data_IF_289594460294
#
_entry.id   IF_289594460294
#
_cell.length_a   1.000
_cell.length_b   1.000
_cell.length_c   1.000
_cell.angle_alpha   90.00
_cell.angle_beta   90.00
_cell.angle_gamma   90.00
#
_symmetry.space_group_name_H-M   'P 1'
#
loop_
_entity.id
_entity.type
_entity.pdbx_description
1 polymer ?
#
# COMPACT_ATOMS: atom_id res chain seq x y z
N UNK A 1 -4.34 -14.02 5.28
CA UNK A 1 -4.31 -12.78 4.71
C UNK A 1 -4.36 -13.09 3.19
N UNK A 2 -5.77 -12.40 2.83
CA UNK A 2 -6.17 -12.48 1.39
C UNK A 2 -6.76 -11.45 0.93
N UNK A 3 -5.78 -10.83 -0.55
CA UNK A 3 -6.17 -9.53 -1.28
C UNK A 3 -6.91 -9.35 -2.46
N UNK A 4 -7.65 -10.07 -2.63
CA UNK A 4 -8.12 -10.72 -4.29
C UNK A 4 -9.78 -9.54 -3.96
N UNK A 5 -10.59 -9.45 -5.25
CA UNK A 5 -11.15 -8.67 -5.41
C UNK A 5 -12.02 -8.88 -4.37
N UNK A 6 -12.85 -7.66 -3.63
CA UNK A 6 -13.61 -7.49 -3.33
C UNK A 6 -13.60 -7.85 -1.29
N UNK A 7 -12.10 -8.03 -0.84
CA UNK A 7 -11.25 -7.72 0.13
C UNK A 7 -11.60 -6.72 1.10
N UNK A 8 -11.61 -5.83 0.70
CA UNK A 8 -11.98 -4.13 0.88
C UNK A 8 -12.74 -3.74 0.62
N UNK A 9 -13.85 -3.61 1.59
CA UNK A 9 -15.56 -3.47 1.47
C UNK A 9 -15.93 -1.80 1.28
N UNK A 10 -14.78 -1.03 1.07
CA UNK A 10 -14.28 0.07 0.69
C UNK A 10 -14.46 0.21 -0.74
N UNK A 11 -14.24 -0.29 -1.66
CA UNK A 11 -13.58 -0.20 -3.44
C UNK A 11 -15.02 -0.01 -3.94
N UNK A 12 -15.92 -0.69 -3.30
CA UNK A 12 -17.34 -0.62 -3.98
C UNK A 12 -17.68 1.00 -3.87
N UNK A 13 -18.10 0.93 -2.52
CA UNK A 13 -18.29 2.37 -2.16
C UNK A 13 -17.34 3.23 -2.51
N UNK A 14 -16.16 3.28 -2.80
CA UNK A 14 -15.47 4.77 -3.20
C UNK A 14 -15.35 4.88 -4.93
N UNK A 15 -15.72 3.72 -5.80
CA UNK A 15 -16.75 3.34 -7.29
C UNK A 15 -17.54 4.18 -7.47
N UNK A 16 -18.58 3.76 -6.41
CA UNK A 16 -20.06 4.58 -6.60
C UNK A 16 -19.48 5.61 -6.21
N UNK A 17 -19.28 6.67 -5.27
CA UNK A 17 -18.65 7.45 -4.85
C UNK A 17 -18.20 8.49 -5.91
N UNK A 18 -17.19 8.17 -6.84
CA UNK A 18 -16.36 9.06 -7.44
C UNK A 18 -17.35 9.01 -9.05
N UNK A 19 -17.91 7.76 -9.03
CA UNK A 19 -18.57 7.55 -10.56
C UNK A 19 -20.01 8.47 -10.28
N UNK A 20 -20.27 9.14 -9.32
CA UNK A 20 -21.71 9.92 -9.07
C UNK A 20 -21.46 11.67 -8.80
N UNK A 21 -19.85 11.98 -8.80
CA UNK A 21 -19.48 12.88 -8.68
C UNK A 21 -19.63 13.78 -9.89
N UNK A 22 -19.26 15.25 -9.37
CA UNK A 22 -19.02 16.50 -10.29
C UNK A 22 -17.53 15.93 -11.34
N UNK A 23 -17.75 16.35 -12.89
CA UNK A 23 -16.86 16.24 -13.19
C UNK A 23 -15.13 16.70 -13.00
N UNK A 24 -14.24 16.18 -13.07
CA UNK A 24 -13.90 14.84 -13.89
C UNK A 24 -14.82 13.52 -13.27
N UNK A 25 -15.13 12.87 -14.15
CA UNK A 25 -15.78 11.44 -13.65
C UNK A 25 -14.48 10.65 -13.10
N UNK A 26 -14.30 9.97 -11.99
CA UNK A 26 -13.43 9.02 -11.78
C UNK A 26 -13.76 7.96 -11.86
N UNK A 27 -12.97 6.31 -12.63
CA UNK A 27 -12.98 5.21 -12.57
C UNK A 27 -12.15 4.63 -11.65
N UNK A 28 -12.68 4.13 -10.68
CA UNK A 28 -11.82 3.25 -9.85
C UNK A 28 -11.61 1.65 -10.34
N UNK A 29 -10.58 1.64 -10.59
CA UNK A 29 -10.01 0.25 -11.38
C UNK A 29 -8.92 -0.56 -10.15
N UNK A 30 -9.30 -2.22 -9.86
CA UNK A 30 -8.44 -2.85 -8.97
C UNK A 30 -7.90 -3.98 -9.69
N UNK A 31 -6.68 -3.80 -10.28
CA UNK A 31 -6.04 -5.10 -10.65
C UNK A 31 -5.94 -5.56 -9.63
N UNK A 32 -5.42 -7.21 -10.24
CA UNK A 32 -4.95 -8.08 -9.54
C UNK A 32 -3.48 -8.54 -10.00
N UNK A 33 -2.43 -8.27 -8.86
CA UNK A 33 -0.85 -8.52 -9.71
C UNK A 33 -0.78 -10.03 -8.98
N UNK A 34 0.64 -10.06 -9.38
CA UNK A 34 1.23 -11.40 -9.34
C UNK A 34 1.86 -11.99 -8.23
N UNK A 35 1.29 -11.25 -7.11
CA UNK A 35 1.56 -10.80 -5.76
C UNK A 35 0.26 -11.27 -4.76
N UNK A 36 -1.00 -11.07 -6.05
CA UNK A 36 -2.66 -11.25 -4.98
C UNK A 36 -2.76 -12.55 -4.48
N UNK A 37 -3.87 -12.59 -3.78
CA UNK A 37 -4.45 -13.48 -3.03
C UNK A 37 -2.92 -13.90 -1.71
N UNK A 38 -2.26 -15.34 -2.26
CA UNK A 38 -1.54 -15.41 -1.37
C UNK A 38 -0.04 -15.84 -1.96
N UNK A 39 0.20 -15.11 -2.57
CA UNK A 39 1.26 -15.14 -3.85
C UNK A 39 2.63 -13.74 -3.12
N UNK A 40 2.41 -13.07 -2.39
CA UNK A 40 2.99 -11.77 -2.13
C UNK A 40 4.25 -12.21 -1.21
N UNK A 41 4.31 -13.77 -0.61
CA UNK A 41 5.16 -14.42 0.04
C UNK A 41 6.92 -14.92 -1.11
N UNK A 42 6.05 -15.08 -2.45
CA UNK A 42 6.73 -15.24 -3.25
C UNK A 42 7.28 -14.39 -4.59
N UNK A 43 6.85 -13.24 -4.33
CA UNK A 43 6.61 -11.98 -5.24
C UNK A 43 7.63 -11.24 -4.47
N UNK A 44 8.24 -9.90 -5.51
CA UNK A 44 9.02 -8.93 -5.04
C UNK A 44 8.25 -7.18 -5.39
N UNK A 45 8.43 -6.63 -4.58
CA UNK A 45 7.74 -4.98 -4.83
C UNK A 45 8.46 -4.74 -6.47
N UNK A 46 9.29 -5.21 -6.97
CA UNK A 46 9.82 -5.07 -8.19
C UNK A 46 8.65 -5.66 -9.36
N UNK A 47 7.88 -6.52 -9.54
CA UNK A 47 7.30 -7.45 -9.70
C UNK A 47 5.93 -6.68 -9.86
N UNK A 48 5.63 -6.50 -8.24
CA UNK A 48 3.91 -5.38 -8.33
C UNK A 48 4.69 -4.22 -9.35
N UNK A 49 5.51 -3.40 -9.12
CA UNK A 49 5.54 -2.49 -10.38
C UNK A 49 5.13 -2.76 -11.59
N UNK A 50 6.11 -3.57 -11.80
CA UNK A 50 5.83 -4.32 -13.50
C UNK A 50 4.32 -4.64 -13.96
N UNK A 51 3.59 -5.04 -13.04
CA UNK A 51 2.23 -5.62 -13.40
C UNK A 51 1.37 -4.59 -13.28
N UNK A 52 1.78 -3.64 -12.31
CA UNK A 52 0.92 -2.09 -12.05
C UNK A 52 1.26 -1.34 -13.41
N UNK A 53 2.52 -1.20 -14.35
CA UNK A 53 2.71 -0.39 -15.80
C UNK A 53 2.30 -1.11 -16.51
N UNK A 54 1.91 -2.38 -16.07
CA UNK A 54 1.50 -3.40 -17.67
C UNK A 54 -0.30 -2.76 -17.34
N UNK A 55 -0.95 -2.53 -16.07
CA UNK A 55 -2.40 -2.29 -15.80
C UNK A 55 -2.55 -1.20 -16.53
N UNK A 56 -1.48 -0.21 -16.02
CA UNK A 56 -1.53 1.48 -16.70
C UNK A 56 -1.60 1.20 -18.28
N UNK A 57 -0.54 0.79 -18.40
CA UNK A 57 -0.38 0.45 -20.60
C UNK A 57 -2.00 -0.27 -21.09
N UNK A 58 -2.99 -1.19 -20.39
CA UNK A 58 -3.92 -1.34 -20.71
C UNK A 58 -5.01 -0.80 -20.41
N UNK A 59 -5.29 0.21 -19.85
CA UNK A 59 -5.82 0.94 -19.20
C UNK A 59 -6.53 1.97 -20.12
N UNK A 60 -4.59 2.35 -20.59
CA UNK A 60 -4.42 3.53 -21.65
C UNK A 60 -4.46 2.93 -23.23
N UNK A 61 -4.70 1.93 -23.14
CA UNK A 61 -5.07 1.33 -24.79
C UNK A 61 -6.47 1.03 -25.08
N UNK A 62 -6.99 0.96 -23.97
CA UNK A 62 -8.30 0.43 -23.67
C UNK A 62 -9.70 1.83 -23.97
N UNK A 63 -9.85 1.95 -24.72
CA UNK A 63 -10.81 3.22 -24.97
C UNK A 63 -12.09 3.71 -23.66
N UNK A 64 -12.26 2.61 -23.86
CA UNK A 64 -13.50 2.15 -22.47
C UNK A 64 -12.91 2.54 -21.45
N UNK A 65 -11.90 2.26 -20.89
CA UNK A 65 -11.06 2.67 -19.25
C UNK A 65 -10.72 3.93 -19.03
N UNK A 66 -10.06 4.46 -20.63
CA UNK A 66 -9.28 5.63 -20.49
C UNK A 66 -8.54 6.17 -22.00
N UNK A 67 -7.64 6.73 -22.16
CA UNK A 67 -6.86 7.43 -22.98
C UNK A 67 -5.70 7.72 -22.45
N UNK A 68 -4.28 8.07 -23.71
CA UNK A 68 -3.47 8.40 -23.24
C UNK A 68 -2.95 9.80 -22.86
N UNK A 69 -3.96 10.36 -22.67
CA UNK A 69 -4.21 11.79 -21.64
C UNK A 69 -5.05 11.55 -20.32
N UNK A 70 -5.63 10.13 -20.09
CA UNK A 70 -6.23 10.51 -18.71
C UNK A 70 -4.97 10.34 -17.63
N UNK A 71 -5.81 11.18 -16.17
CA UNK A 71 -5.05 10.96 -14.97
C UNK A 71 -4.94 9.77 -14.60
N UNK A 72 -4.10 9.35 -13.62
CA UNK A 72 -3.56 8.08 -13.22
C UNK A 72 -3.37 7.96 -11.99
N UNK A 73 -4.31 7.90 -10.93
CA UNK A 73 -3.99 8.24 -9.29
C UNK A 73 -3.65 6.91 -8.91
N UNK A 74 -2.83 6.52 -8.13
CA UNK A 74 -2.80 5.17 -7.38
C UNK A 74 -2.91 5.37 -5.50
N UNK A 75 -3.97 4.85 -5.20
CA UNK A 75 -4.07 4.45 -4.14
C UNK A 75 -3.57 3.32 -3.32
N UNK A 76 -2.79 3.03 -2.50
CA UNK A 76 -2.47 2.21 -2.05
C UNK A 76 -2.94 1.80 -0.63
N UNK A 77 -3.44 0.41 -0.13
CA UNK A 77 -4.07 -0.24 0.84
C UNK A 77 -3.42 -1.14 1.60
N UNK A 78 -3.19 -0.97 3.08
CA UNK A 78 -2.45 -1.60 4.35
C UNK A 78 -0.69 -1.69 3.30
N UNK A 79 -0.41 -2.58 2.97
CA UNK A 79 0.90 -2.98 2.89
C UNK A 79 0.77 -2.44 1.34
N UNK A 80 -0.07 -2.62 0.11
CA UNK A 80 -0.12 -1.82 -1.33
C UNK A 80 0.21 0.11 -1.28
N UNK A 81 0.47 0.11 0.31
CA UNK A 81 0.92 1.43 0.56
C UNK A 81 2.40 1.68 -0.19
N UNK A 82 3.01 0.85 -0.02
CA UNK A 82 4.45 0.59 -0.64
C UNK A 82 4.66 1.05 -1.87
N UNK A 83 3.74 1.12 -2.27
CA UNK A 83 3.74 1.72 -3.97
C UNK A 83 2.78 2.62 -5.07
N UNK A 84 1.89 3.20 -3.36
CA UNK A 84 0.85 3.76 -3.41
C UNK A 84 1.01 5.55 -3.53
N UNK A 85 0.67 6.63 -4.14
CA UNK A 85 0.54 8.11 -4.13
C UNK A 85 -0.39 8.65 -2.71
N UNK A 86 -1.73 7.68 -2.94
CA UNK A 86 -2.98 7.66 -1.58
C UNK A 86 -2.01 6.75 -0.95
N UNK A 87 -2.23 7.07 0.54
CA UNK A 87 -1.27 5.96 1.23
C UNK A 87 -3.06 5.37 2.13
N UNK A 88 -3.60 4.47 2.30
CA UNK A 88 -4.97 4.19 3.08
C UNK A 88 -4.35 3.28 4.21
N UNK A 89 -4.12 3.42 5.48
CA UNK A 89 -4.12 2.69 6.47
C UNK A 89 -2.67 1.79 6.20
N UNK A 90 -1.37 2.60 6.01
CA UNK A 90 0.00 1.44 6.11
C UNK A 90 0.05 1.20 7.10
N UNK A 91 0.94 0.18 6.83
CA UNK A 91 1.03 -0.96 8.22
C UNK A 91 2.80 -0.96 8.00
N UNK A 92 3.82 -1.38 8.53
CA UNK A 92 4.74 -2.00 9.28
C UNK A 92 5.22 -3.20 9.18
N UNK A 93 4.92 -4.19 8.00
CA UNK A 93 5.04 -5.62 8.08
C UNK A 93 6.19 -6.14 9.36
N UNK A 94 7.24 -5.72 9.38
CA UNK A 94 8.67 -5.53 10.05
C UNK A 94 7.96 -5.57 11.77
N UNK A 95 7.51 -4.07 11.94
CA UNK A 95 6.43 -3.88 13.30
C UNK A 95 5.60 -4.95 13.76
N UNK A 96 4.71 -5.17 12.59
CA UNK A 96 3.94 -6.34 13.15
C UNK A 96 4.53 -7.80 13.77
N UNK A 97 5.74 -8.45 13.01
CA UNK A 97 6.42 -9.11 12.87
C UNK A 97 7.44 -9.50 13.98
N UNK A 98 7.83 -8.40 15.07
CA UNK A 98 8.13 -7.82 16.22
C UNK A 98 7.83 -8.04 17.34
N UNK A 99 6.19 -7.25 16.72
CA UNK A 99 5.14 -7.22 18.26
C UNK A 99 4.53 -8.90 18.06
N UNK A 100 4.55 -9.97 17.11
CA UNK A 100 4.46 -11.30 17.37
C UNK A 100 5.58 -11.99 18.02
N UNK A 101 7.03 -11.88 17.59
CA UNK A 101 8.09 -12.12 18.78
C UNK A 101 7.61 -11.51 20.02
N UNK A 102 7.36 -10.33 20.29
CA UNK A 102 7.50 -9.71 21.81
C UNK A 102 6.41 -10.80 22.33
N UNK A 103 5.38 -11.05 21.93
CA UNK A 103 4.10 -11.76 22.74
C UNK A 103 4.01 -12.95 22.39
N UNK A 104 5.17 -13.60 21.56
CA UNK A 104 4.73 -15.14 21.52
C UNK A 104 6.13 -15.64 21.34
N UNK A 105 6.60 -17.01 22.69
CA UNK A 105 7.45 -17.62 22.50
C UNK A 105 7.33 -18.43 21.22
N UNK A 106 6.32 -18.94 20.84
CA UNK A 106 5.99 -19.93 19.68
C UNK A 106 6.78 -19.00 18.13
N UNK A 107 5.93 -17.81 18.57
CA UNK A 107 6.78 -16.97 17.11
C UNK A 107 8.09 -16.38 17.15
N UNK A 108 8.68 -16.10 18.47
CA UNK A 108 10.22 -16.28 18.51
C UNK A 108 11.04 -17.29 18.08
N UNK A 109 10.88 -18.43 18.67
CA UNK A 109 11.61 -19.65 18.03
C UNK A 109 11.53 -19.66 16.67
N UNK A 110 10.24 -19.25 16.22
CA UNK A 110 10.22 -19.93 14.88
C UNK A 110 10.31 -18.75 13.98
N UNK A 111 10.87 -17.58 14.07
CA UNK A 111 11.13 -15.65 13.40
C UNK A 111 12.73 -16.48 13.53
N UNK A 112 13.46 -16.89 14.36
CA UNK A 112 14.83 -17.17 14.97
C UNK A 112 15.11 -18.66 13.88
N UNK A 113 14.20 -19.49 13.93
CA UNK A 113 14.63 -20.29 12.95
C UNK A 113 14.19 -20.03 11.30
N UNK A 114 13.61 -19.09 10.98
CA UNK A 114 13.61 -18.25 9.31
C UNK A 114 14.89 -17.68 9.65
N UNK A 115 15.58 -17.01 10.50
CA UNK A 115 16.47 -16.56 10.52
C UNK A 115 18.14 -17.44 10.13
N UNK A 116 18.21 -18.10 10.81
CA UNK A 116 19.23 -19.49 11.02
C UNK A 116 18.97 -19.79 9.73
N UNK A 117 17.99 -20.01 9.03
CA UNK A 117 17.66 -20.96 7.54
C UNK A 117 18.34 -19.74 6.43
N UNK A 118 18.01 -18.74 6.87
CA UNK A 118 18.41 -17.43 5.85
C UNK A 118 19.98 -17.59 6.24
N UNK A 119 20.27 -17.12 7.11
CA UNK A 119 21.75 -17.21 7.03
C UNK A 119 22.65 -18.66 6.78
N UNK A 120 22.17 -19.92 6.71
CA UNK A 120 22.70 -21.01 6.69
C UNK A 120 22.54 -21.25 5.16
N UNK A 121 21.87 -20.47 4.15
CA UNK A 121 21.35 -20.83 2.71
C UNK A 121 21.99 -19.42 2.49
N UNK A 122 22.86 -20.05 1.27
CA UNK A 122 23.57 -18.98 0.01
C UNK A 122 22.62 -18.00 -0.81
N UNK A 123 23.28 -16.85 -0.47
CA UNK A 123 22.55 -15.47 -0.69
C UNK A 123 21.72 -15.56 -2.52
N UNK A 124 22.69 -16.34 -3.28
CA UNK A 124 22.43 -16.62 -4.80
C UNK A 124 20.47 -17.50 -4.63
N UNK A 125 20.46 -18.14 -3.45
CA UNK A 125 19.21 -19.41 -3.49
C UNK A 125 18.66 -18.72 -2.82
N UNK A 126 18.25 -17.29 -2.20
CA UNK A 126 17.27 -16.85 -1.35
C UNK A 126 15.82 -16.61 -2.28
N UNK A 127 16.44 -16.35 -3.44
CA UNK A 127 14.67 -16.20 -4.41
C UNK A 127 13.77 -17.32 -5.10
N UNK A 128 14.83 -18.61 -4.45
CA UNK A 128 14.52 -19.69 -5.14
C UNK A 128 13.99 -20.35 -3.88
N UNK A 129 14.30 -20.26 -2.52
CA UNK A 129 14.15 -21.30 -1.51
C UNK A 129 13.06 -20.72 -0.77
N UNK A 130 11.99 -21.55 -0.52
CA UNK A 130 11.16 -21.43 0.44
C UNK A 130 11.24 -21.99 2.19
N UNK A 131 10.57 -20.56 3.06
CA UNK A 131 10.99 -21.24 4.11
C UNK A 131 9.93 -22.14 4.77
N UNK A 132 9.97 -23.07 5.85
CA UNK A 132 9.52 -24.25 6.22
C UNK A 132 8.06 -23.33 6.73
N UNK A 133 6.98 -24.04 6.17
CA UNK A 133 5.95 -23.16 6.18
C UNK A 133 5.20 -23.46 8.05
N UNK A 134 5.65 -23.98 8.50
CA UNK A 134 5.63 -24.33 10.27
C UNK A 134 6.19 -22.98 11.01
N UNK A 135 7.10 -22.60 10.55
CA UNK A 135 8.09 -21.52 11.03
C UNK A 135 7.52 -20.00 10.44
N UNK A 136 6.77 -19.94 9.10
CA UNK A 136 6.20 -18.29 8.96
C UNK A 136 4.96 -18.49 9.44
N UNK A 137 3.96 -19.67 9.23
CA UNK A 137 2.71 -19.69 10.05
C UNK A 137 2.33 -18.75 10.74
N UNK A 138 3.26 -18.68 12.17
CA UNK A 138 2.76 -17.48 13.03
C UNK A 138 2.87 -15.74 12.13
N UNK A 139 3.34 -15.52 11.50
CA UNK A 139 3.15 -14.50 10.98
C UNK A 139 2.42 -14.47 9.93
N UNK A 140 2.65 -15.07 8.76
CA UNK A 140 1.56 -14.82 7.36
C UNK A 140 0.75 -16.06 7.44
N UNK A 141 0.42 -17.35 7.91
CA UNK A 141 -0.68 -18.00 8.08
C UNK A 141 -0.57 -19.29 6.93
N UNK A 142 -1.45 -19.56 5.87
CA UNK A 142 -1.24 -20.21 5.40
C UNK A 142 -0.30 -19.86 3.81
N UNK A 143 0.52 -18.82 3.56
CA UNK A 143 1.29 -17.67 2.54
C UNK A 143 2.83 -18.71 2.42
N UNK A 144 3.01 -19.37 1.54
CA UNK A 144 4.45 -19.77 1.24
C UNK A 144 4.98 -18.27 1.23
N UNK A 145 6.33 -18.50 1.84
CA UNK A 145 7.33 -17.66 1.72
C UNK A 145 8.64 -17.62 1.12
N UNK A 146 9.54 -17.35 0.25
CA UNK A 146 10.53 -17.60 -0.31
C UNK A 146 11.58 -16.96 1.06
N UNK A 147 12.71 -16.95 0.81
CA UNK A 147 13.88 -16.43 2.07
C UNK A 147 14.04 -14.76 1.91
N UNK A 148 14.49 -14.52 0.87
CA UNK A 148 14.58 -13.69 0.34
C UNK A 148 13.26 -12.01 0.67
N UNK A 149 12.12 -12.99 0.40
CA UNK A 149 10.69 -12.29 0.88
C UNK A 149 10.68 -12.37 2.60
N UNK A 150 10.93 -13.15 3.24
CA UNK A 150 10.99 -12.96 4.55
C UNK A 150 12.22 -11.94 5.14
N UNK A 151 13.58 -11.87 4.64
CA UNK A 151 14.08 -11.08 4.65
C UNK A 151 14.01 -9.64 4.44
N UNK A 152 13.08 -9.42 3.30
CA UNK A 152 12.73 -8.27 3.36
C UNK A 152 11.76 -7.76 4.33
N UNK A 153 10.40 -8.49 4.33
CA UNK A 153 9.67 -8.12 5.26
C UNK A 153 9.82 -8.33 7.17
N UNK A 154 10.56 -9.01 7.36
CA UNK A 154 11.13 -8.88 8.84
C UNK A 154 12.53 -7.83 8.86
N UNK A 155 13.22 -7.37 7.94
CA UNK A 155 13.89 -6.22 7.92
C UNK A 155 15.10 -6.52 9.10
N UNK A 156 15.68 -7.47 9.39
CA UNK A 156 16.49 -7.84 10.35
C UNK A 156 17.86 -6.84 10.92
N UNK A 157 18.39 -6.61 10.19
CA UNK A 157 19.46 -5.25 10.00
C UNK A 157 18.24 -3.72 10.13
N UNK A 158 17.27 -3.61 10.18
CA UNK A 158 16.81 -2.13 10.32
C UNK A 158 17.38 -2.14 11.98
N UNK A 159 17.48 -1.29 12.78
CA UNK A 159 17.34 0.24 11.35
C UNK A 159 18.19 0.79 10.90
N UNK A 160 19.29 0.10 10.97
CA UNK A 160 20.51 0.43 10.21
C UNK A 160 20.90 0.29 8.70
N UNK A 161 20.17 -0.69 8.16
CA UNK A 161 20.06 -1.14 6.90
C UNK A 161 18.94 -1.77 6.52
N UNK A 162 17.18 -0.69 6.15
CA UNK A 162 16.39 -1.37 5.83
C UNK A 162 16.35 -1.89 4.59
N UNK A 163 15.14 -2.85 4.83
CA UNK A 163 14.91 -3.75 3.26
C UNK A 163 13.80 -2.87 2.87
N UNK A 164 13.68 -3.26 1.61
CA UNK A 164 12.69 -3.17 0.70
C UNK A 164 11.38 -2.71 0.63
N UNK A 165 11.01 -3.67 2.28
CA UNK A 165 9.66 -3.74 2.85
C UNK A 165 9.65 -2.67 3.50
N UNK A 166 10.76 -2.49 4.27
CA UNK A 166 10.63 -1.70 5.71
C UNK A 166 10.59 -0.22 5.38
N UNK A 167 9.36 -0.10 4.94
CA UNK A 167 9.32 1.56 4.59
C UNK A 167 8.60 2.33 6.18
N UNK A 168 7.90 2.01 6.93
CA UNK A 168 7.06 1.76 7.62
C UNK A 168 7.15 2.13 9.43
N UNK A 169 8.59 0.83 9.48
CA UNK A 169 8.73 1.06 11.02
C UNK A 169 9.02 2.11 11.63
N UNK A 170 8.19 2.05 12.99
CA UNK A 170 8.90 3.37 13.91
C UNK A 170 10.14 4.21 14.65
N UNK A 171 11.30 2.67 14.32
CA UNK A 171 12.43 3.16 14.46
C UNK A 171 12.96 3.83 13.26
N UNK A 172 12.88 3.63 12.14
CA UNK A 172 13.70 4.19 10.94
C UNK A 172 13.96 5.73 11.59
N UNK A 173 15.31 6.49 11.14
CA UNK A 173 15.46 7.14 10.89
C UNK A 173 14.81 8.75 10.25
N UNK A 174 14.40 9.84 10.73
CA UNK A 174 13.74 10.40 9.56
C UNK A 174 14.09 10.42 8.57
N UNK A 175 15.54 10.02 8.13
CA UNK A 175 15.59 9.89 6.51
C UNK A 175 15.29 8.78 5.96
N UNK A 176 15.07 7.88 6.67
CA UNK A 176 15.00 6.21 6.30
C UNK A 176 13.05 6.04 6.81
N UNK A 177 12.41 6.47 7.49
CA UNK A 177 10.94 6.94 8.30
C UNK A 177 11.06 8.41 7.24
N UNK A 178 10.76 8.28 6.01
CA UNK A 178 9.89 9.77 5.17
C UNK A 178 8.36 9.86 6.10
N UNK A 179 8.92 11.51 6.52
CA UNK A 179 7.90 11.74 6.84
C UNK A 179 6.60 12.04 5.64
N UNK A 180 7.06 11.87 4.73
CA UNK A 180 6.43 12.00 3.41
C UNK A 180 6.88 11.10 2.32
N UNK A 181 5.84 10.10 1.92
CA UNK A 181 6.37 9.27 0.70
C UNK A 181 7.54 10.05 -0.28
N UNK A 182 9.16 9.37 -0.13
CA UNK A 182 10.04 10.27 -0.87
C UNK A 182 9.01 9.29 -2.56
N UNK A 183 8.76 10.86 -3.24
CA UNK A 183 8.42 11.10 -4.11
C UNK A 183 9.17 11.48 -5.14
N UNK A 184 10.40 11.36 -4.70
CA UNK A 184 11.64 11.16 -5.67
C UNK A 184 11.83 9.76 -5.83
N UNK A 185 11.98 8.98 -5.00
CA UNK A 185 12.84 7.55 -5.14
C UNK A 185 11.58 6.73 -5.57
N UNK A 186 10.19 7.06 -5.26
CA UNK A 186 9.02 6.08 -5.49
C UNK A 186 8.61 6.94 -7.08
N UNK A 187 8.62 8.48 -7.27
CA UNK A 187 8.32 8.70 -8.51
C UNK A 187 9.59 8.29 -9.66
N UNK A 188 10.93 8.00 -9.12
CA UNK A 188 12.05 7.68 -9.76
C UNK A 188 11.93 6.12 -9.92
N UNK A 189 11.48 5.32 -9.09
CA UNK A 189 11.30 3.72 -9.91
C UNK A 189 9.83 3.96 -11.13
N UNK A 190 8.57 4.79 -10.40
CA UNK A 190 7.74 4.75 -11.29
C UNK A 190 7.60 5.65 -12.65
N UNK A 191 9.18 6.47 -12.58
CA UNK A 191 9.34 7.20 -13.86
C UNK A 191 10.47 6.00 -14.47
N UNK A 192 11.48 5.49 -13.99
CA UNK A 192 11.55 4.39 -14.52
C UNK A 192 10.97 3.17 -15.78
N UNK A 193 9.84 3.15 -14.91
CA UNK A 193 8.72 2.50 -14.72
C UNK A 193 7.80 2.47 -16.09
N UNK A 194 7.94 3.85 -16.03
CA UNK A 194 6.81 4.66 -16.87
C UNK A 194 7.45 4.75 -18.23
N UNK A 195 8.99 5.55 -18.51
CA UNK A 195 9.99 5.60 -18.91
C UNK A 195 10.10 4.62 -19.44
N UNK A 196 10.48 3.29 -19.32
CA UNK A 196 10.69 2.41 -20.18
C UNK A 196 9.68 1.92 -20.58
N UNK A 197 8.05 2.46 -20.70
CA UNK A 197 7.08 2.46 -21.51
C UNK A 197 6.81 3.40 -22.51
N UNK A 198 7.76 4.68 -22.22
CA UNK A 198 7.91 6.05 -23.35
C UNK A 198 9.34 6.72 -22.70
N UNK A 199 10.05 5.94 -23.83
CA UNK A 199 11.36 7.19 -24.34
C UNK A 199 10.79 8.62 -24.26
N UNK A 200 11.06 9.74 -23.02
CA UNK A 200 12.14 10.54 -23.39
C UNK A 200 11.92 11.90 -22.33
N UNK A 201 12.41 12.04 -21.36
CA UNK A 201 12.85 13.37 -21.10
C UNK A 201 12.44 13.84 -19.38
N UNK A 202 13.45 14.04 -18.26
CA UNK A 202 13.55 14.03 -17.13
C UNK A 202 13.63 15.05 -16.63
N UNK A 203 13.29 15.70 -15.27
CA UNK A 203 13.26 16.33 -14.69
C UNK A 203 13.45 15.95 -13.13
N UNK A 204 13.96 16.87 -11.89
CA UNK A 204 14.22 16.73 -10.74
C UNK A 204 12.84 16.25 -9.82
N UNK A 205 12.99 15.96 -9.01
CA UNK A 205 11.83 15.67 -7.27
C UNK A 205 11.98 16.75 -6.92
N UNK A 206 10.86 17.29 -6.33
CA UNK A 206 10.60 18.27 -5.31
C UNK A 206 10.09 17.46 -4.09
N UNK A 207 10.14 17.95 -2.98
CA UNK A 207 9.41 17.46 -1.94
C UNK A 207 7.91 17.17 -2.11
N UNK A 208 7.52 16.16 -1.58
CA UNK A 208 6.20 15.92 -1.61
C UNK A 208 5.55 16.72 -0.10
N UNK A 209 4.14 17.70 0.06
CA UNK A 209 4.00 18.17 0.44
C UNK A 209 2.73 17.04 1.19
N UNK A 210 2.36 17.06 2.44
CA UNK A 210 1.30 16.20 3.08
C UNK A 210 -0.04 17.31 2.59
N UNK A 211 -1.06 16.53 1.88
CA UNK A 211 -1.95 17.45 1.42
C UNK A 211 -3.23 17.40 2.39
N UNK A 212 -3.65 18.32 2.65
CA UNK A 212 -4.83 18.79 4.30
C UNK A 212 -5.64 17.99 4.52
N UNK A 213 -6.22 17.24 2.88
CA UNK A 213 -7.07 15.80 3.36
C UNK A 213 -6.42 15.08 4.15
N UNK A 214 -5.13 14.73 4.46
CA UNK A 214 -4.84 14.02 4.97
C UNK A 214 -4.97 13.80 6.39
N UNK A 215 -5.38 12.48 7.06
CA UNK A 215 -5.56 12.41 8.61
C UNK A 215 -6.03 11.05 8.82
N UNK A 216 -6.08 11.19 10.35
CA UNK A 216 -6.94 9.60 11.00
C UNK A 216 -8.57 9.79 10.72
N UNK A 217 -8.55 8.88 10.16
CA UNK A 217 -9.97 8.18 9.97
C UNK A 217 -10.68 7.81 10.91
N UNK A 218 -11.56 8.68 12.25
CA UNK A 218 -12.46 8.28 13.39
C UNK A 218 -12.99 6.86 13.62
N UNK A 219 -13.27 5.99 14.37
CA UNK A 219 -13.82 4.99 14.21
C UNK A 219 -13.28 4.06 12.83
N UNK A 220 -12.40 3.95 12.09
CA UNK A 220 -12.28 3.10 11.31
C UNK A 220 -11.72 1.85 11.02
N UNK A 221 -12.25 0.73 11.04
CA UNK A 221 -11.17 -0.13 11.10
C UNK A 221 -9.99 -0.12 9.82
N UNK A 222 -8.54 -0.98 10.41
CA UNK A 222 -8.06 -1.35 9.73
C UNK A 222 -8.10 -1.61 7.64
N UNK A 223 -9.05 -2.28 7.69
CA UNK A 223 -9.61 -2.64 6.08
C UNK A 223 -11.13 -1.97 5.34
N UNK A 224 -11.49 -0.83 6.74
CA UNK A 224 -13.05 -0.35 6.91
C UNK A 224 -14.08 -1.18 6.78
N UNK A 225 -13.81 -2.47 7.22
CA UNK A 225 -14.73 -2.99 7.70
C UNK A 225 -15.73 -2.84 8.85
N UNK A 226 -16.88 -3.46 9.18
CA UNK A 226 -17.78 -3.63 10.27
C UNK A 226 -19.08 -2.63 10.09
N UNK A 227 -19.87 -2.64 11.14
CA UNK A 227 -21.06 -2.51 10.56
C UNK A 227 -21.72 -1.44 12.08
N UNK A 228 -20.52 -0.84 13.04
CA UNK A 228 -20.88 0.19 13.66
C UNK A 228 -21.19 1.71 12.69
N UNK A 229 -21.86 2.36 13.53
CA UNK A 229 -21.83 3.52 12.75
C UNK A 229 -20.90 4.54 12.53
N UNK A 230 -19.86 4.84 13.34
CA UNK A 230 -18.67 5.49 13.15
C UNK A 230 -17.83 4.56 11.96
N UNK A 231 -17.81 3.34 11.38
CA UNK A 231 -17.29 2.21 10.56
C UNK A 231 -18.11 2.35 9.38
N UNK A 232 -19.19 2.41 9.43
CA UNK A 232 -19.76 2.72 8.30
C UNK A 232 -19.74 3.85 7.79
N UNK A 233 -19.69 5.00 8.35
CA UNK A 233 -18.96 6.68 8.20
C UNK A 233 -18.03 6.69 7.52
N UNK A 234 -16.84 6.01 8.44
CA UNK A 234 -15.93 6.21 7.68
C UNK A 234 -15.43 5.67 6.39
N UNK A 235 -16.31 4.36 6.03
CA UNK A 235 -16.12 3.62 5.00
C UNK A 235 -16.93 4.41 3.67
N UNK A 236 -17.90 5.12 4.08
CA UNK A 236 -19.16 5.78 3.38
C UNK A 236 -19.15 6.84 2.42
N UNK A 237 -18.51 8.21 3.82
CA UNK A 237 -18.57 9.69 3.62
C UNK A 237 -17.33 9.91 3.76
N UNK A 238 -16.52 9.13 4.91
CA UNK A 238 -14.88 10.47 5.09
C UNK A 238 -13.85 10.14 4.36
N UNK A 239 -13.78 8.49 4.23
CA UNK A 239 -12.74 8.63 3.27
C UNK A 239 -12.90 8.99 2.00
N UNK A 240 -14.23 8.50 1.28
CA UNK A 240 -14.58 8.99 -0.33
C UNK A 240 -14.40 11.06 -0.12
N UNK A 241 -15.01 11.25 0.90
CA UNK A 241 -14.43 12.74 0.76
C UNK A 241 -13.62 13.20 0.50
N UNK A 242 -12.43 12.77 1.54
CA UNK A 242 -10.75 13.10 1.50
C UNK A 242 -10.35 12.49 -0.06
N UNK A 243 -10.86 11.35 0.14
CA UNK A 243 -10.11 10.95 -1.79
C UNK A 243 -10.72 12.16 -2.97
N UNK A 244 -11.68 12.18 -2.54
CA UNK A 244 -12.46 13.28 -3.58
C UNK A 244 -11.31 14.45 -3.82
N UNK A 245 -11.62 15.29 -2.67
CA UNK A 245 -10.92 16.68 -2.05
C UNK A 245 -9.35 16.14 -2.94
N UNK A 246 -8.48 15.35 -2.25
CA UNK A 246 -7.46 15.10 -3.23
C UNK A 246 -7.23 14.98 -4.35
N UNK A 247 -8.17 14.18 -5.45
CA UNK A 247 -8.51 14.64 -6.46
C UNK A 247 -8.95 15.59 -7.42
N UNK A 248 -9.26 16.65 -6.50
CA UNK A 248 -9.97 17.67 -7.08
C UNK A 248 -9.01 19.08 -6.90
N UNK A 249 -8.11 19.23 -5.51
CA UNK A 249 -7.58 19.74 -5.50
C UNK A 249 -6.04 19.71 -6.26
N UNK A 250 -5.03 18.61 -6.18
CA UNK A 250 -4.15 18.02 -6.22
C UNK A 250 -3.79 17.30 -8.33
N UNK A 251 -5.33 17.24 -8.50
CA UNK A 251 -4.86 16.79 -9.71
C UNK A 251 -5.96 17.32 -10.73
N UNK A 252 -6.78 17.75 -10.13
CA UNK A 252 -7.88 18.43 -10.86
C UNK A 252 -7.52 19.96 -10.96
N UNK A 253 -6.82 20.65 -10.23
CA UNK A 253 -6.07 22.10 -9.80
C UNK A 253 -7.62 22.66 -9.62
N UNK A 254 -8.31 22.28 -9.04
CA UNK A 254 -9.28 23.02 -8.36
C UNK A 254 -9.38 23.20 -6.47
N UNK A 255 -8.92 24.60 -6.14
CA UNK A 255 -8.97 24.17 -4.95
C UNK A 255 -10.18 24.82 -4.36
N UNK A 256 -10.63 23.55 -2.97
CA UNK A 256 -12.35 23.63 -2.64
C UNK A 256 -11.57 24.18 -1.17
N UNK A 257 -12.37 25.43 -0.87
CA UNK A 257 -12.29 25.66 0.55
C UNK A 257 -13.46 25.25 1.94
N UNK A 258 -13.47 24.40 1.53
CA UNK A 258 -14.67 23.42 2.34
C UNK A 258 -13.46 22.53 3.44
N UNK A 259 -14.19 22.69 4.71
CA UNK A 259 -13.97 21.96 6.09
C UNK A 259 -14.27 20.84 5.28
N UNK A 260 -13.54 19.58 6.36
CA UNK A 260 -14.20 18.08 6.26
C UNK A 260 -15.45 18.29 7.10
N UNK A 261 -16.12 17.51 6.70
CA UNK A 261 -17.67 17.00 7.44
C UNK A 261 -17.12 16.14 8.87
N UNK A 262 -17.42 16.31 9.88
CA UNK A 262 -17.14 15.85 11.48
C UNK A 262 -17.75 14.98 11.37
N UNK A 263 -17.90 14.01 11.69
CA UNK A 263 -18.93 13.13 12.05
C UNK A 263 -19.77 13.79 13.42
N UNK A 264 -20.85 13.68 13.63
CA UNK A 264 -22.03 14.06 14.46
C UNK A 264 -21.83 13.63 16.21
N UNK A 265 -21.37 14.22 16.42
CA UNK A 265 -21.34 13.75 18.24
C UNK A 265 -22.35 13.48 18.38
N UNK A 266 -22.62 11.73 18.91
CA UNK A 266 -23.81 11.30 19.60
C UNK A 266 -23.86 12.26 20.44
N UNK A 267 -25.45 12.93 20.51
CA UNK A 267 -26.23 12.71 22.40
C UNK A 267 -26.91 11.32 22.24
N UNK A 268 -26.13 11.10 23.70
CA UNK A 268 -26.77 9.97 24.02
C UNK A 268 -28.20 10.38 24.69
N UNK A 269 -29.36 8.73 24.01
CA UNK A 269 -30.58 8.91 25.01
C UNK A 269 -30.21 6.92 25.36
#
# INVERSE_FOLDING_TARGET
>A
MWDALTATPYVYTLANYLSGGASPQWTVIHPLLSSSARQFGISSLDRDVEDIASAIAYIRATPALGSASSRIVLMGHSTGCQDGAILQAPVSDRDSILHSIATSPAARDAADECNRIAAATPPDQHTGTLLPLHATRPFFGSVPVLISRWLSLASPLSPDHPADDDKFSFDLAPACVVPTVDQAVLLDRWKRVVEASAASGGGAAAAAELNPASGLIAGAKHNLAGDLFAQRWARQVDLPERVMRYLDEVVAGRSSNANPAEPPVGQGL
#
